data_IF_488267867114
#
_entry.id   IF_488267867114
#
_cell.length_a   1.000
_cell.length_b   1.000
_cell.length_c   1.000
_cell.angle_alpha   90.00
_cell.angle_beta   90.00
_cell.angle_gamma   90.00
#
_symmetry.space_group_name_H-M   'P 1'
#
loop_
_entity.id
_entity.type
_entity.pdbx_description
1 polymer ?
#
# COMPACT_ATOMS: atom_id res chain seq x y z
N UNK A 1 63.69 18.07 -1.39
CA UNK A 1 62.41 17.42 -2.39
C UNK A 1 61.71 16.17 -2.52
N UNK A 2 62.55 14.99 -1.75
CA UNK A 2 62.45 13.72 -1.94
C UNK A 2 61.22 13.63 -0.91
N UNK A 3 61.51 13.65 0.36
CA UNK A 3 60.72 13.53 1.61
C UNK A 3 58.83 14.05 1.20
N UNK A 4 58.90 15.26 0.83
CA UNK A 4 57.71 16.03 0.49
C UNK A 4 56.73 15.17 -0.74
N UNK A 5 57.07 14.23 -1.82
CA UNK A 5 56.85 13.79 -2.59
C UNK A 5 56.96 12.10 -1.97
N UNK A 6 57.46 11.41 -0.85
CA UNK A 6 56.67 10.40 -0.67
C UNK A 6 55.77 10.86 0.66
N UNK A 7 55.36 11.71 1.52
CA UNK A 7 54.12 11.82 2.23
C UNK A 7 53.03 12.20 1.19
N UNK A 8 53.18 12.78 0.34
CA UNK A 8 51.98 13.10 -0.82
C UNK A 8 51.63 11.83 -1.43
N UNK A 9 52.68 10.97 -1.80
CA UNK A 9 52.15 9.51 -2.46
C UNK A 9 51.48 8.63 -0.94
N UNK A 10 51.85 8.83 0.12
CA UNK A 10 51.83 7.99 1.28
C UNK A 10 50.01 8.42 1.70
N UNK A 11 49.59 9.85 1.52
CA UNK A 11 48.31 10.61 1.79
C UNK A 11 47.22 10.40 0.52
N UNK A 12 48.04 9.79 -0.94
CA UNK A 12 47.20 9.62 -1.50
C UNK A 12 47.01 7.99 -1.64
N UNK A 13 47.85 7.54 -1.52
CA UNK A 13 47.79 5.53 -0.94
C UNK A 13 46.56 5.33 0.16
N UNK A 14 46.60 6.28 1.25
CA UNK A 14 45.44 5.89 2.78
C UNK A 14 43.94 6.44 2.39
N UNK A 15 44.06 7.88 1.02
CA UNK A 15 42.70 8.13 0.57
C UNK A 15 42.50 7.22 -0.54
N UNK A 16 43.12 6.59 -1.44
CA UNK A 16 42.74 5.51 -2.47
C UNK A 16 42.09 4.17 -1.05
N UNK A 17 42.44 4.22 -0.18
CA UNK A 17 42.32 2.85 0.13
C UNK A 17 41.33 3.13 1.47
N UNK A 18 40.84 4.33 1.85
CA UNK A 18 39.41 4.62 2.16
C UNK A 18 38.17 4.54 1.25
N UNK A 19 38.85 5.23 0.28
CA UNK A 19 37.34 5.10 -0.62
C UNK A 19 37.09 3.75 -0.97
N UNK A 20 38.07 2.76 -1.29
CA UNK A 20 37.75 1.59 -1.89
C UNK A 20 36.88 0.60 -0.76
N UNK A 21 37.65 1.14 0.82
CA UNK A 21 36.57 0.40 1.99
C UNK A 21 35.75 0.78 1.72
N UNK A 22 35.33 2.01 2.05
CA UNK A 22 33.90 2.56 1.67
C UNK A 22 32.59 2.03 0.73
N UNK A 23 33.32 1.78 -0.32
CA UNK A 23 32.80 1.14 -1.42
C UNK A 23 32.48 -0.28 -1.12
N UNK A 24 33.07 -1.21 -0.58
CA UNK A 24 33.28 -2.67 -0.37
C UNK A 24 31.77 -2.67 0.96
N UNK A 25 31.75 -1.42 1.94
CA UNK A 25 30.80 -1.63 3.27
C UNK A 25 29.82 -0.88 2.65
N UNK A 26 29.10 0.05 1.63
CA UNK A 26 28.62 0.76 1.40
C UNK A 26 27.66 0.09 0.43
N UNK A 27 28.30 -0.48 -0.53
CA UNK A 27 27.38 -0.93 -2.23
C UNK A 27 26.53 -1.98 -1.61
N UNK A 28 26.56 -3.04 -0.47
CA UNK A 28 25.57 -3.82 -0.20
C UNK A 28 24.70 -3.45 0.36
N UNK A 29 24.51 -2.51 1.25
CA UNK A 29 23.36 -1.45 2.45
C UNK A 29 22.93 -0.68 0.90
N UNK A 30 23.58 -0.09 -0.24
CA UNK A 30 22.75 0.72 -0.71
C UNK A 30 21.95 -0.11 -2.35
N UNK A 31 22.77 -1.49 -2.29
CA UNK A 31 21.81 -2.28 -3.19
C UNK A 31 20.27 -3.14 -2.46
N UNK A 32 20.39 -3.09 -0.98
CA UNK A 32 19.18 -3.35 -0.03
C UNK A 32 18.23 -2.48 -0.30
N UNK A 33 18.44 -0.84 -0.30
CA UNK A 33 17.72 -0.09 -0.19
C UNK A 33 16.59 -0.30 -1.38
N UNK A 34 16.61 -0.46 -2.78
CA UNK A 34 16.04 -0.38 -3.53
C UNK A 34 15.09 -1.80 -3.79
N UNK A 35 15.80 -2.54 -3.41
CA UNK A 35 15.17 -4.20 -3.12
C UNK A 35 13.79 -4.15 -2.19
N UNK A 36 13.90 -3.36 -1.26
CA UNK A 36 12.98 -3.02 0.11
C UNK A 36 11.97 -2.01 -0.79
N UNK A 37 12.76 -1.16 -1.36
CA UNK A 37 11.06 0.05 -1.63
C UNK A 37 10.75 -1.08 -2.96
N UNK A 38 11.03 -1.73 -3.61
CA UNK A 38 10.32 -2.41 -4.49
C UNK A 38 9.33 -3.67 -3.94
N UNK A 39 9.52 -4.29 -2.93
CA UNK A 39 8.96 -4.99 -1.95
C UNK A 39 8.12 -4.23 -1.38
N UNK A 40 7.79 -3.04 -0.76
CA UNK A 40 6.92 -2.09 -0.20
C UNK A 40 5.92 -1.67 -1.30
N UNK A 41 6.60 -1.36 -2.37
CA UNK A 41 5.58 -0.90 -3.60
C UNK A 41 4.82 -2.01 -3.85
N UNK A 42 5.22 -3.54 -4.53
CA UNK A 42 4.34 -4.64 -4.11
C UNK A 42 3.47 -4.61 -3.18
N UNK A 43 3.63 -4.46 -1.85
CA UNK A 43 2.79 -4.72 -0.82
C UNK A 43 1.61 -3.57 -0.79
N UNK A 44 2.07 -2.35 -1.15
CA UNK A 44 1.57 -1.45 -1.50
C UNK A 44 0.53 -1.32 -2.53
N UNK A 45 0.30 -2.14 -3.78
CA UNK A 45 0.21 -2.07 -4.77
C UNK A 45 -0.77 -3.53 -4.75
N UNK A 46 -0.63 -4.70 -3.55
CA UNK A 46 -1.38 -6.09 -3.27
C UNK A 46 -2.28 -5.16 -2.49
N UNK A 47 -2.37 -4.20 -1.92
CA UNK A 47 -3.70 -3.62 -0.85
C UNK A 47 -4.29 -3.14 -1.23
N UNK A 48 -4.02 -1.98 -2.52
CA UNK A 48 -5.01 -1.26 -3.49
C UNK A 48 -5.85 -2.24 -3.65
N UNK A 49 -5.12 -3.04 -4.87
CA UNK A 49 -6.01 -4.49 -5.29
C UNK A 49 -6.71 -4.90 -4.68
N UNK A 50 -6.61 -5.51 -3.12
CA UNK A 50 -7.28 -6.01 -2.11
C UNK A 50 -8.72 -4.98 -1.77
N UNK A 51 -8.28 -3.77 -1.81
CA UNK A 51 -9.14 -2.57 -1.26
C UNK A 51 -10.30 -2.49 -2.55
N UNK A 52 -9.72 -2.52 -3.75
CA UNK A 52 -10.68 -2.31 -4.77
C UNK A 52 -11.89 -3.59 -4.92
N UNK A 53 -11.55 -4.44 -4.68
CA UNK A 53 -12.21 -5.77 -4.85
C UNK A 53 -12.68 -6.05 -3.72
N UNK A 54 -12.67 -5.38 -2.53
CA UNK A 54 -13.44 -5.46 -1.32
C UNK A 54 -14.74 -4.67 -1.58
N UNK A 55 -13.85 -3.13 -1.99
CA UNK A 55 -15.30 -1.96 -2.30
C UNK A 55 -16.33 -2.70 -3.67
N UNK A 56 -15.62 -3.50 -4.78
CA UNK A 56 -16.59 -4.27 -5.46
C UNK A 56 -17.49 -4.72 -4.54
N UNK A 57 -17.30 -5.85 -3.83
CA UNK A 57 -18.06 -6.46 -2.89
C UNK A 57 -19.11 -5.77 -2.20
N UNK A 58 -18.52 -4.88 -1.75
CA UNK A 58 -19.52 -3.83 -0.73
C UNK A 58 -20.31 -3.52 -1.68
N UNK A 59 -20.02 -3.06 -2.65
CA UNK A 59 -20.88 -2.14 -3.56
C UNK A 59 -22.32 -3.01 -4.18
N UNK A 60 -22.15 -4.50 -4.36
CA UNK A 60 -22.84 -5.19 -4.90
C UNK A 60 -23.84 -6.13 -3.89
N UNK A 61 -23.26 -6.23 -2.70
CA UNK A 61 -23.80 -6.55 -1.51
C UNK A 61 -24.83 -5.30 -0.85
N UNK A 62 -24.32 -4.61 -0.76
CA UNK A 62 -24.85 -3.23 -0.36
C UNK A 62 -26.29 -3.08 -1.37
N UNK A 63 -26.21 -2.71 -2.77
CA UNK A 63 -27.16 -2.79 -4.00
C UNK A 63 -28.30 -4.24 -3.35
N UNK A 64 -27.83 -5.12 -3.71
CA UNK A 64 -28.51 -6.82 -3.15
C UNK A 64 -29.41 -6.28 -1.94
N UNK A 65 -28.93 -5.62 -1.07
CA UNK A 65 -29.52 -5.78 0.62
C UNK A 65 -30.62 -4.68 0.47
N UNK A 66 -30.15 -3.81 -0.68
CA UNK A 66 -31.31 -2.85 -1.06
C UNK A 66 -32.74 -3.35 -1.90
N UNK A 67 -32.23 -4.20 -3.05
CA UNK A 67 -33.34 -4.94 -3.70
C UNK A 67 -33.98 -5.52 -3.00
N UNK A 68 -33.51 -6.67 -2.10
CA UNK A 68 -34.06 -7.44 -1.17
C UNK A 68 -34.49 -6.76 -0.11
N UNK A 69 -34.52 -5.83 0.51
CA UNK A 69 -35.66 -4.96 1.17
C UNK A 69 -36.77 -3.96 0.80
N UNK A 70 -36.49 -3.67 -0.49
CA UNK A 70 -37.70 -3.42 -1.54
C UNK A 70 -38.52 -4.43 -1.65
N UNK A 71 -38.38 -5.42 -2.15
CA UNK A 71 -39.06 -6.59 -2.57
C UNK A 71 -40.25 -6.77 -1.03
N UNK A 72 -39.11 -6.78 0.06
CA UNK A 72 -39.73 -7.35 1.12
C UNK A 72 -40.70 -6.38 1.73
N UNK A 73 -40.62 -5.24 1.42
CA UNK A 73 -41.33 -3.70 1.41
C UNK A 73 -42.68 -3.94 1.07
N UNK A 74 -42.62 -4.53 -0.37
CA UNK A 74 -43.92 -4.09 -1.47
C UNK A 74 -44.81 -5.42 -0.89
N UNK A 75 -44.06 -6.49 -0.25
CA UNK A 75 -45.04 -7.88 -0.05
C UNK A 75 -45.51 -7.55 0.67
N UNK A 76 -45.63 -6.60 1.99
CA UNK A 76 -46.14 -6.34 2.69
C UNK A 76 -45.96 -7.72 4.29
N UNK A 77 -45.66 -8.45 4.03
CA UNK A 77 -45.03 -9.73 4.50
C UNK A 77 -44.18 -9.49 5.57
N UNK A 78 -43.15 -8.74 5.41
CA UNK A 78 -41.84 -7.68 6.41
C UNK A 78 -41.98 -6.91 6.59
N UNK A 79 -42.77 -5.74 6.47
CA UNK A 79 -42.81 -4.30 5.92
C UNK A 79 -42.04 -3.51 6.75
N UNK A 80 -41.56 -4.06 8.19
CA UNK A 80 -40.82 -3.90 9.59
C UNK A 80 -39.32 -4.28 8.97
N UNK A 81 -38.85 -5.28 8.83
CA UNK A 81 -37.79 -5.66 8.21
C UNK A 81 -37.42 -5.18 7.29
N UNK A 82 -37.63 -5.06 6.23
CA UNK A 82 -37.85 -4.51 4.82
C UNK A 82 -37.41 -2.95 4.68
N UNK A 83 -38.24 -1.77 5.72
CA UNK A 83 -37.47 -0.66 5.89
C UNK A 83 -36.07 -0.65 6.65
N UNK A 84 -36.09 -1.79 7.58
CA UNK A 84 -34.30 -1.79 8.51
C UNK A 84 -33.68 -2.47 7.39
N UNK A 85 -33.96 -3.28 6.61
CA UNK A 85 -33.09 -3.38 5.40
C UNK A 85 -32.71 -2.61 4.16
N UNK A 86 -33.60 -2.12 4.01
CA UNK A 86 -32.98 -0.92 2.67
C UNK A 86 -32.40 0.48 3.48
N UNK A 87 -32.60 1.06 4.59
CA UNK A 87 -31.82 1.54 5.41
C UNK A 87 -30.11 1.05 6.18
N UNK A 88 -30.32 -0.32 5.89
CA UNK A 88 -29.08 -0.99 6.18
C UNK A 88 -28.07 -1.10 4.92
N UNK A 89 -29.12 -1.18 3.63
CA UNK A 89 -28.06 -1.24 2.27
C UNK A 89 -27.63 0.39 2.12
N UNK A 90 -29.07 1.34 1.81
CA UNK A 90 -28.58 2.36 2.16
C UNK A 90 -27.07 2.86 2.60
N UNK A 91 -27.18 2.48 4.25
CA UNK A 91 -25.98 3.21 4.91
C UNK A 91 -24.71 2.61 4.79
N UNK A 92 -25.01 1.56 4.35
CA UNK A 92 -23.48 0.45 3.67
C UNK A 92 -23.07 1.30 2.12
N UNK A 93 -23.71 1.31 1.63
CA UNK A 93 -23.48 1.98 0.17
C UNK A 93 -23.05 3.56 0.38
N UNK A 94 -23.71 4.44 1.34
CA UNK A 94 -23.13 5.52 1.65
C UNK A 94 -21.56 5.69 2.55
N UNK A 95 -21.29 4.78 3.31
CA UNK A 95 -20.16 3.81 3.70
C UNK A 95 -19.24 4.26 2.36
N UNK A 96 -19.54 3.13 2.01
CA UNK A 96 -18.85 2.76 0.87
C UNK A 96 -18.33 4.36 -0.44
N UNK A 97 -19.54 4.81 -0.70
CA UNK A 97 -19.27 5.92 -1.49
C UNK A 97 -18.44 6.81 -0.59
N UNK A 98 -18.61 7.17 0.59
CA UNK A 98 -17.34 7.84 1.50
C UNK A 98 -16.18 7.37 1.48
N UNK A 99 -15.60 5.57 1.41
CA UNK A 99 -14.36 5.45 1.46
C UNK A 99 -13.82 5.14 0.15
N UNK A 100 -14.51 5.43 -0.72
CA UNK A 100 -14.45 5.36 -2.17
C UNK A 100 -13.79 6.65 -2.67
#
# INVERSE_FOLDING_TARGET
MRIKNFILLLSAMLLGLSMSLNQVFAKPLIDLGPVIDGFIKELEQLLLTVKGAVMGLGKVLGGTILIIGLVLWASDLFSYKGRRLITAGALLLLILELLS
#
